data_IF_730273553492
#
_entry.id   IF_730273553492
#
_cell.length_a   1.000
_cell.length_b   1.000
_cell.length_c   1.000
_cell.angle_alpha   90.00
_cell.angle_beta   90.00
_cell.angle_gamma   90.00
#
_symmetry.space_group_name_H-M   'P 1'
#
loop_
_entity.id
_entity.type
_entity.pdbx_description
1 polymer ?
#
# COMPACT_ATOMS: atom_id res chain seq x y z
N UNK A 1 -8.43 -7.16 -18.92
CA UNK A 1 -7.52 -5.59 -18.13
C UNK A 1 -8.11 -4.97 -17.53
N UNK A 2 -7.70 -4.88 -16.06
CA UNK A 2 -7.83 -4.38 -14.97
C UNK A 2 -8.14 -2.95 -14.82
N UNK A 3 -7.06 -2.29 -15.54
CA UNK A 3 -6.83 -0.90 -15.16
C UNK A 3 -6.72 -0.31 -16.43
N UNK A 4 -7.71 0.24 -17.20
CA UNK A 4 -7.03 0.82 -18.57
C UNK A 4 -6.94 2.04 -18.71
N UNK A 5 -6.23 2.56 -19.65
CA UNK A 5 -5.80 3.77 -19.65
C UNK A 5 -7.09 4.81 -19.55
N UNK A 6 -7.83 4.62 -20.35
CA UNK A 6 -9.38 5.03 -20.12
C UNK A 6 -9.53 5.22 -18.69
N UNK A 7 -9.55 4.20 -17.75
CA UNK A 7 -10.02 4.50 -16.50
C UNK A 7 -9.17 5.46 -15.51
N UNK A 8 -8.02 5.32 -16.24
CA UNK A 8 -6.77 6.22 -15.43
C UNK A 8 -6.54 7.49 -15.84
N UNK A 9 -6.96 7.72 -17.19
CA UNK A 9 -7.26 9.41 -17.37
C UNK A 9 -8.68 9.66 -16.79
N UNK A 10 -9.92 9.45 -16.83
CA UNK A 10 -11.24 9.46 -15.72
C UNK A 10 -10.68 10.01 -14.66
N UNK A 11 -10.32 9.13 -13.86
CA UNK A 11 -10.15 9.43 -12.52
C UNK A 11 -9.14 10.17 -12.07
N UNK A 12 -7.45 10.57 -13.13
CA UNK A 12 -6.56 11.30 -13.14
C UNK A 12 -7.71 12.99 -13.15
N UNK A 13 -9.01 12.77 -13.89
CA UNK A 13 -9.62 14.21 -14.41
C UNK A 13 -10.37 14.29 -12.77
N UNK A 14 -11.06 13.50 -12.29
CA UNK A 14 -11.94 13.18 -11.33
C UNK A 14 -11.35 13.90 -10.18
N UNK A 15 -9.78 13.60 -9.89
CA UNK A 15 -8.85 14.19 -8.55
C UNK A 15 -8.61 15.29 -8.72
N UNK A 16 -8.32 15.62 -9.62
CA UNK A 16 -7.95 17.14 -10.23
C UNK A 16 -9.00 18.22 -10.05
N UNK A 17 -9.98 17.15 -10.64
CA UNK A 17 -11.62 18.61 -10.08
C UNK A 17 -11.48 18.57 -8.41
N UNK A 18 -11.66 17.35 -7.83
CA UNK A 18 -11.94 17.23 -6.46
C UNK A 18 -10.15 17.94 -5.68
N UNK A 19 -9.35 18.41 -5.98
CA UNK A 19 -8.20 18.99 -5.34
C UNK A 19 -8.67 20.49 -5.77
N UNK A 20 -8.74 20.95 -7.10
CA UNK A 20 -9.18 21.94 -7.16
C UNK A 20 -10.55 22.78 -6.28
N UNK A 21 -11.50 22.04 -5.93
CA UNK A 21 -12.57 22.08 -5.51
C UNK A 21 -11.43 22.14 -3.57
N UNK A 22 -11.57 21.64 -3.04
CA UNK A 22 -10.03 21.60 -2.36
C UNK A 22 -9.03 22.59 -1.63
N UNK A 23 -9.12 23.10 -2.79
CA UNK A 23 -7.93 24.30 -2.75
C UNK A 23 -8.64 25.32 -2.75
N UNK A 24 -10.02 25.57 -3.06
CA UNK A 24 -11.04 26.83 -2.77
C UNK A 24 -11.40 26.90 -1.40
N UNK A 25 -11.04 28.58 -0.61
CA UNK A 25 -11.49 28.95 0.44
C UNK A 25 -10.83 27.74 1.08
N UNK A 26 -11.70 27.20 2.53
CA UNK A 26 -11.13 26.42 3.78
C UNK A 26 -11.76 25.18 3.63
N UNK A 27 -12.30 24.64 2.40
CA UNK A 27 -13.40 23.61 2.27
C UNK A 27 -12.67 22.07 2.56
N UNK A 28 -11.31 22.15 2.14
CA UNK A 28 -10.64 20.81 2.83
C UNK A 28 -10.27 20.76 4.71
N UNK A 29 -10.41 21.87 5.02
CA UNK A 29 -10.47 22.14 6.74
C UNK A 29 -11.59 21.87 7.16
N UNK A 30 -12.69 22.65 6.47
CA UNK A 30 -13.84 22.69 7.08
C UNK A 30 -14.71 20.91 7.09
N UNK A 31 -14.29 20.33 5.42
CA UNK A 31 -15.40 19.17 5.46
C UNK A 31 -13.97 18.52 6.60
N UNK A 32 -12.86 18.33 6.68
CA UNK A 32 -11.96 17.25 7.47
C UNK A 32 -12.30 17.64 8.90
N UNK A 33 -12.71 19.01 9.28
CA UNK A 33 -13.11 18.93 10.91
C UNK A 33 -14.06 18.49 11.18
N UNK A 34 -15.68 18.92 10.58
CA UNK A 34 -16.53 18.44 10.96
C UNK A 34 -16.59 17.02 10.97
N UNK A 35 -15.94 16.43 9.96
CA UNK A 35 -16.62 14.92 10.18
C UNK A 35 -15.76 14.07 11.42
N UNK A 36 -14.44 14.88 12.39
CA UNK A 36 -14.08 14.35 13.42
C UNK A 36 -14.63 13.10 14.16
N UNK A 37 -13.95 12.42 14.45
CA UNK A 37 -14.45 11.50 15.78
C UNK A 37 -13.48 10.49 16.09
N UNK A 38 -13.00 10.78 16.81
CA UNK A 38 -11.43 9.93 17.25
C UNK A 38 -12.25 8.40 18.18
N UNK A 39 -13.21 8.59 18.38
CA UNK A 39 -13.73 7.50 19.02
C UNK A 39 -14.30 6.62 17.90
N UNK A 40 -14.49 6.68 16.77
CA UNK A 40 -15.12 5.92 16.15
C UNK A 40 -14.48 4.43 15.38
N UNK A 41 -15.66 3.54 15.91
CA UNK A 41 -15.11 2.11 16.07
C UNK A 41 -14.73 1.64 14.83
N UNK A 42 -15.55 2.08 13.78
CA UNK A 42 -15.24 1.87 12.49
C UNK A 42 -13.87 1.77 11.67
N UNK A 43 -13.68 3.27 11.88
CA UNK A 43 -12.85 4.13 11.73
C UNK A 43 -11.17 3.60 12.60
N UNK A 44 -11.38 2.96 13.16
CA UNK A 44 -9.93 2.61 14.23
C UNK A 44 -9.95 0.91 13.46
N UNK A 45 -11.04 0.32 13.32
CA UNK A 45 -10.99 -1.00 12.63
C UNK A 45 -9.79 -0.77 11.04
N UNK A 46 -10.57 0.05 10.04
CA UNK A 46 -9.83 0.32 8.95
C UNK A 46 -7.89 1.00 9.41
N UNK A 47 -8.00 1.95 10.45
CA UNK A 47 -6.73 2.68 11.08
C UNK A 47 -5.53 1.09 11.22
N UNK A 48 -5.92 0.04 11.95
CA UNK A 48 -5.72 -1.23 12.39
C UNK A 48 -5.20 -2.37 11.51
N UNK A 49 -6.32 -2.31 10.35
CA UNK A 49 -5.97 -3.40 9.23
C UNK A 49 -5.76 -2.81 7.77
N UNK A 50 -5.89 -1.48 7.54
CA UNK A 50 -5.62 -0.94 6.45
C UNK A 50 -4.41 -0.88 5.53
N UNK A 51 -3.26 -0.98 6.50
CA UNK A 51 -1.86 -1.37 5.96
C UNK A 51 -1.66 -2.83 6.20
N UNK A 52 -1.97 -3.67 6.16
CA UNK A 52 -2.42 -5.36 6.21
C UNK A 52 -2.26 -5.67 4.82
N UNK A 53 -2.95 -5.28 3.58
CA UNK A 53 -2.50 -5.71 2.52
C UNK A 53 -1.51 -5.57 1.83
N UNK A 54 -0.88 -4.14 2.15
CA UNK A 54 0.30 -3.84 1.49
C UNK A 54 1.66 -4.73 2.49
N UNK A 55 1.44 -5.04 3.41
CA UNK A 55 2.86 -5.79 4.52
C UNK A 55 2.14 -6.96 3.49
N UNK A 56 1.08 -7.80 3.33
CA UNK A 56 1.26 -8.80 3.18
C UNK A 56 1.42 -8.98 1.50
N UNK A 57 0.75 -8.14 0.72
CA UNK A 57 1.56 -8.64 -0.82
C UNK A 57 3.21 -8.18 -0.60
N UNK A 58 4.00 -7.75 -0.06
CA UNK A 58 5.58 -7.56 0.17
C UNK A 58 5.95 -9.12 0.80
N UNK A 59 5.09 -9.49 1.56
CA UNK A 59 5.56 -11.00 2.16
C UNK A 59 5.33 -11.82 0.71
N UNK A 60 4.53 -11.89 0.52
CA UNK A 60 3.81 -12.47 -0.71
C UNK A 60 4.80 -12.51 -1.58
N UNK A 61 5.47 -11.34 -2.34
CA UNK A 61 6.50 -10.82 -3.04
C UNK A 61 8.01 -12.28 -2.50
N UNK A 62 8.44 -11.49 -1.34
CA UNK A 62 9.87 -11.27 -0.90
C UNK A 62 9.75 -13.11 -0.97
N UNK A 63 8.62 -13.89 -0.55
CA UNK A 63 8.70 -15.70 -0.16
C UNK A 63 8.52 -15.92 -1.63
N UNK A 64 7.61 -15.67 -2.80
CA UNK A 64 7.99 -16.30 -3.87
C UNK A 64 9.55 -16.07 -4.95
N UNK A 65 9.92 -15.17 -4.60
CA UNK A 65 11.47 -14.81 -4.96
C UNK A 65 12.16 -15.30 -4.19
N UNK A 66 12.28 -15.25 -2.64
CA UNK A 66 13.12 -16.36 -2.06
C UNK A 66 13.37 -17.84 -2.48
N UNK A 67 11.61 -18.32 -2.71
CA UNK A 67 11.69 -19.81 -3.01
C UNK A 67 12.50 -19.76 -4.51
N UNK A 68 12.36 -18.82 -5.85
CA UNK A 68 13.33 -18.53 -6.87
C UNK A 68 14.87 -19.04 -7.10
N UNK A 69 15.56 -18.19 -5.31
CA UNK A 69 16.77 -18.03 -5.47
C UNK A 69 17.55 -19.02 -6.22
N UNK A 70 18.59 -18.88 -6.99
CA UNK A 70 20.00 -19.50 -7.50
C UNK A 70 20.50 -20.65 -6.30
N UNK A 71 20.03 -21.40 -6.29
CA UNK A 71 20.35 -22.59 -5.31
C UNK A 71 22.30 -22.90 -6.02
N UNK A 72 22.25 -23.12 -7.18
CA UNK A 72 23.37 -23.30 -7.86
C UNK A 72 24.53 -22.53 -7.95
N UNK A 73 24.67 -21.14 -7.84
CA UNK A 73 25.72 -20.18 -7.51
C UNK A 73 25.77 -19.84 -5.85
N UNK A 74 26.73 -20.58 -5.25
CA UNK A 74 26.87 -20.30 -3.85
C UNK A 74 26.13 -18.81 -3.23
N UNK A 75 27.42 -17.71 -3.26
CA UNK A 75 27.47 -16.83 -3.01
C UNK A 75 25.97 -15.81 -3.28
N UNK A 76 25.46 -15.98 -4.60
CA UNK A 76 24.16 -15.70 -5.15
C UNK A 76 23.02 -15.94 -3.81
N UNK A 77 22.84 -17.21 -4.11
CA UNK A 77 22.15 -18.41 -2.94
C UNK A 77 22.00 -17.07 -1.67
N UNK A 78 23.72 -17.49 -1.01
CA UNK A 78 23.36 -16.89 0.66
C UNK A 78 23.06 -15.32 0.32
N UNK A 79 23.47 -14.49 -0.55
CA UNK A 79 22.83 -12.76 -0.90
C UNK A 79 21.46 -13.15 -0.58
N UNK A 80 20.86 -13.86 -1.99
CA UNK A 80 19.20 -13.80 -2.24
C UNK A 80 18.37 -14.44 -1.08
N UNK A 81 19.40 -14.84 0.02
CA UNK A 81 18.53 -15.57 1.09
C UNK A 81 18.72 -14.43 2.14
N UNK A 82 19.62 -14.39 2.46
CA UNK A 82 19.56 -12.98 3.29
C UNK A 82 18.66 -11.67 3.29
N UNK A 83 18.74 -11.40 2.25
CA UNK A 83 17.71 -10.43 1.64
C UNK A 83 16.70 -10.73 1.50
N UNK A 84 16.22 -11.72 1.02
CA UNK A 84 14.35 -12.57 0.94
C UNK A 84 14.27 -13.05 2.58
N UNK A 85 14.92 -13.70 3.51
CA UNK A 85 14.52 -13.89 5.14
C UNK A 85 14.37 -12.46 5.46
N UNK A 86 14.93 -11.36 5.26
CA UNK A 86 14.98 -10.04 6.10
C UNK A 86 13.77 -9.93 5.45
N UNK A 87 13.22 -9.27 4.73
CA UNK A 87 12.38 -8.82 4.21
C UNK A 87 10.86 -9.52 4.23
N UNK A 88 11.29 -10.90 4.27
CA UNK A 88 10.20 -11.94 5.38
C UNK A 88 10.05 -11.87 6.50
N UNK A 89 10.95 -11.77 7.26
CA UNK A 89 10.69 -11.64 8.60
C UNK A 89 10.24 -10.07 9.33
N UNK A 90 10.78 -8.90 8.53
CA UNK A 90 9.91 -7.78 8.81
C UNK A 90 8.95 -7.04 8.06
N UNK A 91 7.98 -8.21 6.94
CA UNK A 91 6.66 -8.14 6.54
C UNK A 91 6.17 -8.88 7.61
N UNK A 92 6.45 -10.12 8.25
CA UNK A 92 5.71 -11.14 9.23
C UNK A 92 5.74 -10.33 10.31
N UNK A 93 6.84 -9.46 10.58
CA UNK A 93 6.76 -8.86 12.11
C UNK A 93 5.35 -7.35 11.55
N UNK A 94 5.70 -6.36 10.97
CA UNK A 94 4.78 -5.53 10.43
C UNK A 94 3.42 -5.57 10.26
N UNK A 95 3.04 -7.01 9.95
CA UNK A 95 1.51 -7.71 9.72
C UNK A 95 1.24 -8.10 11.07
N UNK A 96 1.65 -8.24 11.97
CA UNK A 96 1.55 -8.47 13.04
C UNK A 96 1.25 -7.49 14.23
N UNK A 97 2.54 -6.40 14.16
CA UNK A 97 2.79 -5.57 15.26
C UNK A 97 1.85 -4.04 14.77
N UNK A 98 1.48 -3.59 13.51
CA UNK A 98 0.70 -2.45 13.36
C UNK A 98 -0.74 -2.64 13.92
N UNK A 99 -1.43 -3.74 13.59
CA UNK A 99 -3.11 -3.69 14.01
C UNK A 99 -2.43 -3.30 15.31
N UNK A 100 -1.90 -3.44 16.49
CA UNK A 100 -1.53 -3.73 17.81
C UNK A 100 -0.78 -2.06 18.27
N UNK A 101 0.11 -1.71 17.53
CA UNK A 101 0.46 -0.27 17.61
C UNK A 101 -0.85 0.43 17.35
N UNK A 102 -1.62 0.30 16.81
CA UNK A 102 -2.86 1.42 16.35
C UNK A 102 -3.81 1.26 17.18
N UNK A 103 -3.63 0.27 17.89
CA UNK A 103 -4.99 0.03 18.79
C UNK A 103 -4.37 1.03 20.18
N UNK A 104 -3.18 1.26 21.12
CA UNK A 104 -1.99 1.82 21.55
C UNK A 104 -1.99 2.83 20.88
N UNK A 105 -2.47 3.68 19.94
CA UNK A 105 -1.92 5.09 18.61
C UNK A 105 -1.51 5.89 20.05
N UNK A 106 -3.30 5.97 20.63
CA UNK A 106 -3.28 7.44 21.24
C UNK A 106 -2.89 6.80 22.90
N UNK A 107 -2.22 5.98 23.33
CA UNK A 107 -1.75 5.52 24.99
C UNK A 107 -0.44 6.46 25.18
N UNK A 108 -0.86 7.10 26.25
CA UNK A 108 0.92 7.72 26.51
C UNK A 108 1.85 6.34 26.91
N UNK A 109 1.70 5.88 27.59
CA UNK A 109 2.76 4.61 27.55
C UNK A 109 2.83 3.01 26.35
N UNK A 110 2.15 4.10 25.40
CA UNK A 110 2.65 3.14 24.19
C UNK A 110 1.99 1.68 24.29
N UNK A 111 2.75 0.52 23.60
CA UNK A 111 2.39 -0.32 23.17
C UNK A 111 2.67 -1.18 24.55
N UNK A 112 1.63 -1.85 25.31
CA UNK A 112 2.47 -2.87 26.53
C UNK A 112 3.45 -3.64 26.43
N UNK A 113 4.36 -4.22 27.03
CA UNK A 113 5.55 -5.02 26.93
C UNK A 113 4.60 -6.96 26.26
N UNK A 114 3.59 -7.03 26.75
CA UNK A 114 2.88 -8.23 26.66
C UNK A 114 2.63 -8.18 25.10
N UNK A 115 1.64 -7.09 24.33
CA UNK A 115 1.46 -7.13 23.30
C UNK A 115 2.62 -7.07 21.91
N UNK A 116 3.86 -6.38 22.61
CA UNK A 116 5.27 -6.43 21.55
C UNK A 116 5.87 -8.06 21.47
N UNK A 117 5.40 -8.83 22.83
CA UNK A 117 6.06 -9.89 22.63
C UNK A 117 5.05 -10.70 21.57
N UNK A 118 3.78 -11.16 21.96
CA UNK A 118 2.59 -11.65 21.15
C UNK A 118 3.15 -11.11 19.50
N UNK A 119 3.05 -9.89 19.23
CA UNK A 119 3.50 -9.77 17.85
C UNK A 119 5.12 -10.51 17.72
N UNK A 120 5.87 -10.33 18.49
CA UNK A 120 6.88 -11.35 18.02
C UNK A 120 6.76 -13.05 17.91
N UNK A 121 6.17 -13.44 18.33
CA UNK A 121 5.69 -14.48 18.59
C UNK A 121 5.03 -14.93 17.56
N UNK A 122 4.08 -14.56 17.01
CA UNK A 122 2.72 -14.58 16.15
C UNK A 122 3.74 -13.99 14.52
N UNK A 123 4.82 -13.20 14.73
CA UNK A 123 5.64 -12.74 13.58
C UNK A 123 6.36 -13.80 12.88
N UNK A 124 6.69 -14.72 14.23
CA UNK A 124 7.86 -15.89 14.16
C UNK A 124 7.56 -17.03 13.62
N UNK A 125 5.57 -17.25 13.18
CA UNK A 125 4.73 -18.48 13.11
C UNK A 125 4.44 -17.95 11.81
N UNK A 126 4.33 -16.80 11.19
CA UNK A 126 3.81 -16.13 9.90
C UNK A 126 5.24 -16.59 8.58
N UNK A 127 6.57 -16.05 9.74
CA UNK A 127 7.59 -16.10 8.87
C UNK A 127 8.24 -17.72 8.78
N UNK A 128 8.02 -18.29 9.52
CA UNK A 128 8.73 -19.87 9.60
C UNK A 128 7.57 -20.63 8.55
N UNK A 129 6.19 -20.75 9.33
CA UNK A 129 5.01 -20.75 7.81
C UNK A 129 5.39 -20.63 6.13
N UNK A 130 5.93 -19.44 6.06
CA UNK A 130 6.30 -18.54 4.88
C UNK A 130 7.44 -19.46 4.42
N UNK A 131 8.50 -19.35 5.00
CA UNK A 131 9.52 -20.97 4.91
C UNK A 131 9.07 -21.69 4.59
N UNK A 132 8.49 -22.85 5.44
CA UNK A 132 8.00 -23.82 5.19
C UNK A 132 7.17 -24.06 3.77
N UNK A 133 6.23 -23.36 3.37
CA UNK A 133 5.36 -23.17 2.64
C UNK A 133 5.93 -23.26 1.02
N UNK A 134 6.86 -21.92 0.87
CA UNK A 134 7.84 -21.91 -0.16
C UNK A 134 8.35 -23.17 -0.84
N UNK A 135 9.59 -23.85 0.46
CA UNK A 135 10.30 -25.09 -0.06
C UNK A 135 8.87 -25.70 -0.37
N UNK A 136 8.28 -26.28 0.02
CA UNK A 136 7.05 -27.35 -0.76
C UNK A 136 6.87 -26.88 -2.09
N UNK A 137 6.84 -25.81 -2.68
CA UNK A 137 5.96 -25.42 -3.96
C UNK A 137 7.01 -25.58 -4.74
N UNK A 138 6.82 -26.12 -6.06
CA UNK A 138 7.52 -26.50 -7.66
C UNK A 138 8.35 -25.61 -7.68
N UNK A 139 9.11 -25.54 -8.35
CA UNK A 139 9.92 -24.15 -9.19
C UNK A 139 8.90 -23.42 -10.07
N UNK A 140 8.41 -24.45 -10.72
CA UNK A 140 7.78 -24.38 -12.11
C UNK A 140 6.67 -23.19 -11.81
N UNK A 141 5.60 -23.48 -10.75
CA UNK A 141 5.01 -23.07 -10.08
C UNK A 141 4.82 -21.54 -9.52
N UNK A 142 6.53 -21.35 -8.98
CA UNK A 142 6.82 -20.27 -7.99
C UNK A 142 7.76 -19.21 -9.79
N UNK A 143 7.86 -19.90 -10.68
CA UNK A 143 7.86 -19.27 -11.87
C UNK A 143 6.97 -18.04 -12.89
N UNK A 144 5.88 -19.16 -12.23
CA UNK A 144 4.66 -18.50 -13.05
C UNK A 144 4.21 -17.09 -12.11
N UNK A 145 4.29 -17.15 -10.97
CA UNK A 145 4.24 -15.74 -10.07
C UNK A 145 4.88 -14.77 -9.97
N UNK A 146 6.44 -15.38 -10.77
CA UNK A 146 7.19 -14.67 -10.63
C UNK A 146 7.06 -12.84 -10.65
N UNK A 147 6.54 -12.51 -11.77
CA UNK A 147 6.18 -11.33 -12.38
C UNK A 147 5.29 -10.20 -11.26
N UNK A 148 4.44 -11.37 -10.98
CA UNK A 148 3.57 -10.60 -9.71
C UNK A 148 4.06 -10.85 -8.62
N UNK A 149 5.31 -11.24 -7.87
CA UNK A 149 6.17 -10.91 -6.91
C UNK A 149 6.92 -9.54 -7.13
N UNK A 150 7.54 -9.57 -8.21
CA UNK A 150 7.75 -8.17 -8.67
C UNK A 150 7.44 -7.04 -8.38
N UNK A 151 6.17 -7.04 -8.95
CA UNK A 151 5.18 -6.01 -8.60
C UNK A 151 4.70 -5.30 -7.99
N UNK A 152 3.90 -6.76 -6.69
CA UNK A 152 4.19 -6.36 -5.29
C UNK A 152 5.30 -5.78 -4.81
N UNK A 153 6.43 -6.12 -4.84
CA UNK A 153 7.83 -5.59 -3.90
C UNK A 153 8.27 -4.15 -4.60
N UNK A 154 7.89 -4.23 -5.40
CA UNK A 154 7.96 -2.72 -6.06
C UNK A 154 6.98 -1.59 -6.23
N UNK A 155 5.51 -1.88 -5.70
CA UNK A 155 4.64 -1.42 -5.55
C UNK A 155 5.00 -0.62 -4.26
N UNK A 156 5.25 -1.62 -3.25
CA UNK A 156 4.85 -1.35 -1.96
C UNK A 156 6.63 -0.47 -1.54
N UNK A 157 7.72 -0.98 -1.98
CA UNK A 157 8.69 0.23 -1.84
C UNK A 157 8.40 1.79 -2.68
N UNK A 158 8.29 1.49 -3.58
CA UNK A 158 8.37 3.02 -4.34
C UNK A 158 7.15 3.65 -3.83
N UNK A 159 5.93 3.17 -3.46
CA UNK A 159 5.04 4.22 -2.82
C UNK A 159 5.27 4.59 -1.62
N UNK A 160 5.88 3.62 -0.42
CA UNK A 160 6.37 3.89 0.75
C UNK A 160 7.48 4.92 0.50
N UNK A 161 8.42 5.09 -0.56
CA UNK A 161 9.89 6.19 -0.90
C UNK A 161 9.31 7.31 -1.12
N UNK A 162 7.76 7.22 -2.33
CA UNK A 162 7.33 8.65 -2.87
C UNK A 162 6.67 9.11 -1.68
N UNK A 163 5.84 8.45 -1.04
CA UNK A 163 4.93 9.03 -0.25
C UNK A 163 5.43 9.73 1.33
N UNK A 164 7.19 8.70 1.94
CA UNK A 164 7.43 9.65 2.46
C UNK A 164 8.81 10.76 2.47
N UNK A 165 9.33 10.91 0.93
CA UNK A 165 9.92 11.85 0.30
C UNK A 165 8.81 13.18 0.63
N UNK A 166 7.09 12.89 -0.20
CA UNK A 166 6.76 14.29 -0.16
C UNK A 166 6.41 14.65 1.45
N UNK A 167 5.92 13.56 2.07
CA UNK A 167 6.23 13.99 3.39
C UNK A 167 6.52 14.76 4.25
N UNK A 168 8.08 14.08 3.81
CA UNK A 168 9.11 15.58 4.64
C UNK A 168 9.65 16.56 3.46
N UNK A 169 8.89 16.42 2.62
CA UNK A 169 9.40 17.90 1.66
C UNK A 169 7.90 19.02 1.97
N UNK A 170 6.59 18.07 2.16
CA UNK A 170 5.93 19.25 2.02
C UNK A 170 5.39 19.96 3.79
N UNK A 171 6.37 19.10 4.69
CA UNK A 171 5.80 19.48 6.29
C UNK A 171 4.44 20.20 6.82
N UNK A 172 3.64 19.49 5.87
CA UNK A 172 2.08 19.99 6.13
C UNK A 172 1.68 19.38 7.78
N UNK A 173 0.97 20.14 8.37
CA UNK A 173 0.77 19.64 9.90
C UNK A 173 -0.58 18.70 9.99
N UNK A 174 -0.69 17.93 10.39
CA UNK A 174 -1.68 17.12 10.76
C UNK A 174 -3.19 17.88 11.26
N UNK A 175 -4.16 17.20 10.65
CA UNK A 175 -5.60 17.85 11.64
C UNK A 175 -5.64 18.19 12.67
N UNK A 176 -5.69 17.08 13.50
CA UNK A 176 -4.84 17.04 15.50
C UNK A 176 -4.49 17.75 15.86
N UNK A 177 -3.36 18.30 15.27
CA UNK A 177 -2.09 19.06 15.67
C UNK A 177 -2.36 20.49 15.65
N UNK A 178 -3.49 20.74 14.74
CA UNK A 178 -3.98 22.32 14.59
C UNK A 178 -5.54 22.58 15.67
N UNK A 179 -4.71 23.80 16.32
CA UNK A 179 -5.33 24.46 17.26
C UNK A 179 -6.12 25.05 16.52
N UNK A 180 -5.69 26.12 15.78
CA UNK A 180 -6.69 27.15 14.87
C UNK A 180 -6.67 27.11 13.39
N UNK A 181 -7.39 27.63 12.90
CA UNK A 181 -7.56 27.93 11.24
C UNK A 181 -6.36 28.77 10.90
N UNK A 182 -5.88 29.38 11.53
CA UNK A 182 -4.88 30.06 10.66
C UNK A 182 -3.22 29.24 10.77
N UNK A 183 -3.48 28.06 11.81
CA UNK A 183 -2.30 27.08 11.38
C UNK A 183 -2.53 25.85 10.34
N UNK A 184 -3.76 25.85 9.45
CA UNK A 184 -4.32 25.54 8.51
C UNK A 184 -3.32 25.08 7.02
N UNK A 185 -2.78 24.57 6.58
CA UNK A 185 -2.36 24.30 5.01
C UNK A 185 -2.73 24.20 4.15
N UNK A 186 -2.76 24.70 3.02
CA UNK A 186 -3.54 23.85 1.73
C UNK A 186 -2.66 22.87 1.33
N UNK A 187 -3.05 21.56 0.74
CA UNK A 187 -2.50 20.97 0.08
C UNK A 187 -1.42 21.13 -0.80
N UNK A 188 -1.44 22.04 -1.88
CA UNK A 188 -0.40 22.75 -2.40
C UNK A 188 0.92 23.67 -1.93
N UNK A 189 0.44 23.85 -0.49
CA UNK A 189 1.88 24.91 0.10
C UNK A 189 2.93 24.34 0.47
N UNK A 190 3.90 24.31 0.35
CA UNK A 190 5.15 23.59 0.35
C UNK A 190 6.02 24.03 2.09
N UNK A 191 5.67 23.57 2.66
CA UNK A 191 5.92 24.70 4.40
C UNK A 191 7.14 24.06 4.32
N UNK A 192 8.15 23.07 3.83
CA UNK A 192 9.97 22.84 3.95
C UNK A 192 10.01 21.91 5.34
N UNK A 193 10.97 21.03 5.30
CA UNK A 193 11.24 20.14 5.91
C UNK A 193 10.33 19.57 7.18
N UNK A 194 9.42 18.25 7.33
CA UNK A 194 8.64 18.29 8.49
C UNK A 194 9.77 18.15 9.86
N UNK A 195 9.29 18.98 10.38
CA UNK A 195 10.02 18.73 12.42
C UNK A 195 9.39 17.70 12.94
N UNK A 196 8.63 17.27 12.84
CA UNK A 196 8.25 16.08 13.72
C UNK A 196 7.20 14.83 12.92
N UNK A 197 7.01 13.86 13.30
CA UNK A 197 5.52 13.35 12.40
C UNK A 197 4.23 13.98 12.46
N UNK A 198 4.12 14.93 13.50
CA UNK A 198 2.64 15.54 13.39
C UNK A 198 2.68 16.69 12.35
N UNK A 199 3.76 16.99 11.55
CA UNK A 199 3.88 17.82 10.02
C UNK A 199 4.01 17.12 8.75
N UNK A 200 3.94 15.68 9.23
CA UNK A 200 4.31 14.98 7.98
C UNK A 200 2.38 14.43 7.41
N UNK A 201 1.60 15.56 7.33
CA UNK A 201 -0.02 14.83 6.89
C UNK A 201 0.10 14.64 5.40
N UNK A 202 0.96 15.04 4.79
CA UNK A 202 0.49 14.88 3.29
C UNK A 202 1.80 14.51 2.41
N UNK A 203 1.92 13.39 1.56
CA UNK A 203 0.42 12.48 1.31
C UNK A 203 -0.16 11.43 2.79
N UNK A 204 -1.46 10.93 2.43
CA UNK A 204 -1.55 9.65 3.82
C UNK A 204 -1.11 8.41 3.24
N UNK A 205 -0.15 7.80 4.19
CA UNK A 205 0.99 6.65 3.46
C UNK A 205 -0.36 5.38 4.06
N UNK A 206 -1.20 5.56 5.00
CA UNK A 206 -2.33 4.62 5.42
C UNK A 206 -2.66 4.21 4.12
N UNK A 207 -3.42 5.47 3.42
CA UNK A 207 -4.01 5.44 2.04
C UNK A 207 -3.58 4.94 1.12
N UNK A 208 -2.81 5.23 0.93
CA UNK A 208 -1.69 4.21 -0.23
C UNK A 208 -1.22 3.13 0.17
N UNK A 209 -1.15 2.57 1.61
CA UNK A 209 -0.61 1.33 1.55
C UNK A 209 -2.37 0.45 1.48
N UNK A 210 -3.31 1.32 2.23
CA UNK A 210 -4.77 0.32 2.07
C UNK A 210 -5.16 0.30 0.40
N UNK A 211 -4.62 1.22 -1.11
CA UNK A 211 -5.19 0.69 -2.15
C UNK A 211 -4.29 -0.33 -3.18
N UNK A 212 -2.78 -0.63 -2.34
CA UNK A 212 -2.41 -1.62 -2.40
C UNK A 212 -3.30 -2.96 -2.83
N UNK A 213 -4.15 -3.39 -1.90
CA UNK A 213 -5.51 -4.17 -2.51
C UNK A 213 -5.42 -4.52 -3.79
N UNK A 214 -5.75 -3.41 -4.76
CA UNK A 214 -5.60 -3.33 -6.34
C UNK A 214 -4.73 -4.44 -7.06
N UNK A 215 -3.40 -4.29 -6.42
CA UNK A 215 -2.34 -5.41 -7.19
C UNK A 215 -2.71 -6.60 -7.23
N UNK A 216 -3.74 -7.43 -6.15
CA UNK A 216 -4.62 -8.80 -5.59
C UNK A 216 -5.07 -9.00 -6.94
N UNK A 217 -5.91 -8.07 -7.07
CA UNK A 217 -6.60 -8.11 -8.92
C UNK A 217 -5.55 -8.97 -9.86
N UNK A 218 -4.10 -8.88 -10.38
CA UNK A 218 -2.98 -9.83 -10.71
C UNK A 218 -3.33 -11.29 -10.83
N UNK A 219 -3.99 -12.16 -9.56
CA UNK A 219 -4.72 -13.41 -9.60
C UNK A 219 -5.70 -13.56 -10.08
N UNK A 220 -6.56 -12.91 -10.07
CA UNK A 220 -7.67 -13.15 -10.91
C UNK A 220 -8.10 -14.05 -11.86
N UNK A 221 -6.90 -14.04 -13.00
CA UNK A 221 -6.88 -15.04 -14.16
C UNK A 221 -6.52 -16.17 -13.79
N UNK A 222 -6.61 -16.43 -12.56
CA UNK A 222 -6.18 -17.84 -11.21
C UNK A 222 -7.26 -17.99 -10.74
N UNK A 223 -8.23 -17.42 -10.86
CA UNK A 223 -9.49 -17.46 -9.60
C UNK A 223 -10.69 -17.07 -10.73
N UNK A 224 -11.33 -18.67 -11.31
CA UNK A 224 -12.64 -18.36 -12.51
C UNK A 224 -13.62 -17.90 -11.99
N UNK A 225 -13.93 -18.23 -10.68
CA UNK A 225 -15.23 -18.23 -10.20
C UNK A 225 -14.88 -15.76 -9.37
N UNK A 226 -14.24 -15.27 -9.52
CA UNK A 226 -14.49 -14.05 -9.37
C UNK A 226 -14.63 -13.20 -10.34
N UNK A 227 -15.70 -12.54 -10.19
CA UNK A 227 -15.66 -11.39 -11.40
C UNK A 227 -15.11 -10.21 -10.93
N UNK A 228 -13.58 -9.80 -11.96
CA UNK A 228 -12.93 -8.72 -11.95
C UNK A 228 -13.69 -7.46 -11.78
N UNK A 229 -14.62 -7.40 -12.15
CA UNK A 229 -15.09 -5.64 -11.32
C UNK A 229 -15.95 -5.96 -9.86
N UNK A 230 -16.01 -7.08 -9.34
CA UNK A 230 -16.55 -6.93 -7.96
C UNK A 230 -15.19 -7.25 -7.43
N UNK A 231 -14.15 -7.93 -8.24
CA UNK A 231 -12.90 -7.19 -7.37
C UNK A 231 -12.61 -5.71 -6.93
N UNK A 232 -12.36 -5.41 -8.13
CA UNK A 232 -11.92 -3.89 -8.00
C UNK A 232 -12.99 -3.47 -7.45
N UNK A 233 -14.49 -3.43 -7.34
CA UNK A 233 -14.95 -2.36 -7.07
C UNK A 233 -14.81 -2.74 -4.91
N UNK A 234 -15.06 -3.99 -4.38
CA UNK A 234 -14.00 -4.03 -3.34
C UNK A 234 -12.89 -3.75 -2.59
N UNK A 235 -12.13 -3.78 -3.80
CA UNK A 235 -10.47 -3.17 -3.59
C UNK A 235 -10.64 -1.33 -3.60
N UNK A 236 -11.66 -0.57 -4.45
CA UNK A 236 -11.85 0.65 -3.99
C UNK A 236 -12.45 0.81 -2.87
N UNK A 237 -13.45 0.57 -3.04
CA UNK A 237 -13.94 0.68 -1.40
C UNK A 237 -13.53 0.31 -0.02
N UNK A 238 -12.43 -0.39 -0.13
CA UNK A 238 -11.72 -0.68 1.24
C UNK A 238 -10.51 0.10 1.12
N UNK A 239 -9.62 0.52 0.30
CA UNK A 239 -9.13 1.87 -0.23
C UNK A 239 -9.75 3.06 0.42
N UNK A 240 -11.25 3.52 -0.15
CA UNK A 240 -11.56 4.52 0.53
C UNK A 240 -11.81 4.48 1.31
N UNK A 241 -12.48 2.76 2.11
CA UNK A 241 -12.47 3.30 3.69
C UNK A 241 -11.37 3.92 4.51
N UNK A 242 -10.60 3.00 4.39
CA UNK A 242 -9.22 3.54 5.00
C UNK A 242 -9.00 4.84 5.01
N UNK A 243 -9.33 5.14 3.73
CA UNK A 243 -9.10 6.96 3.32
C UNK A 243 -10.05 7.39 4.16
N UNK A 244 -10.89 7.60 4.23
CA UNK A 244 -12.53 7.94 4.61
C UNK A 244 -11.71 7.98 6.55
N UNK A 245 -11.50 6.99 6.87
CA UNK A 245 -10.76 6.63 8.54
C UNK A 245 -9.92 7.47 8.73
N UNK A 246 -8.87 7.89 7.79
CA UNK A 246 -7.69 8.59 8.46
C UNK A 246 -8.56 10.01 8.52
N UNK A 247 -9.33 10.19 8.03
CA UNK A 247 -9.97 11.71 7.97
C UNK A 247 -10.90 11.87 9.58
N UNK A 248 -11.52 11.03 9.59
CA UNK A 248 -12.30 10.72 10.58
C UNK A 248 -11.54 10.95 12.07
N UNK A 249 -10.61 9.68 12.26
CA UNK A 249 -9.69 9.99 13.18
C UNK A 249 -9.01 11.26 13.19
N UNK A 250 -8.63 11.93 12.16
CA UNK A 250 -8.31 13.68 12.20
C UNK A 250 -6.58 13.82 12.31
N UNK A 251 -6.25 12.44 11.56
CA UNK A 251 -4.87 12.11 11.19
C UNK A 251 -4.03 12.56 9.98
N UNK A 252 -5.42 12.50 9.13
CA UNK A 252 -4.92 13.69 7.74
C UNK A 252 -6.29 14.49 7.36
N UNK A 253 -5.95 16.09 6.34
CA UNK A 253 -6.97 15.89 5.29
C UNK A 253 -7.57 15.35 4.38
N UNK A 254 -8.89 15.87 4.02
CA UNK A 254 -9.51 14.92 2.60
C UNK A 254 -8.66 15.25 1.58
N UNK A 255 -7.49 16.04 1.06
CA UNK A 255 -7.08 16.42 0.22
C UNK A 255 -5.30 15.13 -0.15
N UNK A 256 -5.13 14.62 1.45
CA UNK A 256 -4.00 14.42 1.72
C UNK A 256 -4.13 12.87 1.24
N UNK A 257 -5.42 12.09 1.70
CA UNK A 257 -6.04 10.74 1.36
C UNK A 257 -6.13 10.60 -0.07
N UNK A 258 -6.30 11.83 -0.53
CA UNK A 258 -7.14 11.84 -2.09
C UNK A 258 -5.66 11.33 -3.12
N UNK A 259 -4.66 12.80 -2.45
CA UNK A 259 -3.27 11.63 -3.20
C UNK A 259 -2.60 10.77 -2.84
N UNK A 260 -2.65 10.42 -1.97
CA UNK A 260 -2.06 9.08 -1.34
C UNK A 260 -2.44 7.71 -1.95
N UNK A 261 -4.25 8.00 -1.86
CA UNK A 261 -4.88 6.70 -2.80
C UNK A 261 -4.46 6.64 -4.44
N UNK A 262 -4.11 7.60 -5.11
CA UNK A 262 -4.01 8.05 -6.42
C UNK A 262 -2.03 7.88 -6.73
N UNK A 263 -1.26 8.06 -5.45
CA UNK A 263 0.04 7.66 -5.97
C UNK A 263 0.24 6.27 -6.28
N UNK A 264 -0.72 5.44 -5.51
CA UNK A 264 -0.78 3.99 -5.57
C UNK A 264 -1.53 3.24 -6.73
N UNK A 265 -2.61 3.83 -6.71
CA UNK A 265 -3.15 3.49 -8.20
C UNK A 265 -2.50 3.69 -9.81
N UNK A 266 -1.32 5.23 -9.29
CA UNK A 266 -0.47 5.48 -10.49
C UNK A 266 0.68 4.32 -10.73
N UNK A 267 1.34 4.15 -9.38
CA UNK A 267 2.26 3.23 -9.47
C UNK A 267 1.82 2.11 -9.98
N UNK A 268 1.01 1.38 -9.45
CA UNK A 268 0.60 0.09 -9.78
C UNK A 268 -0.01 -0.08 -11.17
N UNK A 269 -0.42 0.80 -11.80
CA UNK A 269 -0.79 0.81 -13.28
C UNK A 269 0.56 0.67 -13.98
N UNK A 270 1.09 1.74 -13.79
CA UNK A 270 2.64 1.71 -14.43
C UNK A 270 3.38 0.14 -14.16
N UNK A 271 3.56 -0.07 -13.10
CA UNK A 271 4.14 -1.51 -13.06
C UNK A 271 3.44 -2.25 -13.73
N UNK A 272 2.23 -2.68 -13.55
CA UNK A 272 1.40 -3.74 -14.20
C UNK A 272 1.57 -3.55 -15.70
N UNK A 273 1.61 -2.33 -16.15
CA UNK A 273 1.63 -2.17 -17.69
C UNK A 273 3.32 -2.72 -18.02
N UNK A 274 3.67 -2.29 -17.20
CA UNK A 274 5.41 -2.41 -17.68
C UNK A 274 5.60 -4.47 -17.43
N UNK A 275 5.25 -4.79 -16.84
CA UNK A 275 5.71 -6.35 -16.20
C UNK A 275 4.74 -7.35 -16.79
N UNK A 276 3.69 -7.12 -16.55
CA UNK A 276 2.31 -7.68 -17.21
C UNK A 276 1.82 -7.83 -18.18
N UNK A 277 1.75 -6.70 -18.73
CA UNK A 277 1.17 -6.27 -19.86
C UNK A 277 2.09 -6.78 -21.21
N UNK A 278 3.68 -6.39 -21.69
CA UNK A 278 4.19 -6.31 -22.56
C UNK A 278 4.21 -7.72 -23.28
N UNK A 279 3.77 -8.82 -22.39
CA UNK A 279 4.16 -10.00 -22.94
C UNK A 279 3.32 -10.65 -23.67
N UNK A 280 1.68 -9.96 -23.83
CA UNK A 280 0.39 -10.50 -24.42
C UNK A 280 0.50 -10.22 -26.31
N UNK A 281 1.58 -9.36 -26.38
CA UNK A 281 1.54 -8.99 -27.97
C UNK A 281 3.00 -9.53 -28.25
N UNK A 282 3.66 -9.95 -28.10
CA UNK A 282 5.08 -10.53 -28.01
C UNK A 282 4.64 -12.18 -28.70
N UNK A 283 3.24 -13.14 -27.54
CA UNK A 283 2.73 -14.27 -27.96
C UNK A 283 1.78 -14.46 -28.95
N UNK A 284 1.69 -13.17 -29.93
CA UNK A 284 0.69 -13.29 -31.33
C UNK A 284 1.15 -13.13 -32.25
N UNK A 285 2.53 -12.45 -32.06
CA UNK A 285 3.65 -12.57 -33.32
C UNK A 285 4.07 -13.50 -33.64
N UNK A 286 4.53 -14.20 -32.40
CA UNK A 286 5.22 -15.49 -32.70
C UNK A 286 4.83 -16.62 -33.45
N UNK A 287 3.73 -16.44 -32.78
CA UNK A 287 2.53 -17.61 -33.98
C UNK A 287 2.29 -17.39 -35.34
N UNK A 288 2.35 -16.25 -35.70
CA UNK A 288 1.62 -16.02 -37.36
C UNK A 288 3.29 -15.86 -38.07
N UNK A 289 4.64 -16.40 -37.67
CA UNK A 289 5.80 -17.07 -38.43
C UNK A 289 5.95 -18.43 -38.79
N UNK A 290 5.17 -19.36 -38.14
CA UNK A 290 5.20 -20.83 -38.52
C UNK A 290 3.95 -21.06 -39.55
N UNK A 291 3.60 -20.48 -40.56
CA UNK A 291 2.95 -21.05 -41.76
C UNK A 291 3.27 -20.05 -42.97
N UNK A 292 4.34 -20.65 -43.50
CA UNK A 292 4.54 -21.00 -44.77
C UNK A 292 5.60 -21.87 -45.04
#
# INVERSE_FOLDING_TARGET
MLLSKKFLVRSLMVLFVLLGILAYGQIDYTISSTIINKHSIWAEFFNMFGEVPAMFGLLLGTTILYGLRNKKVMWKNILYSIIGLFFMLQSSFMICFMPIKYIFEFSKDGVPQGFKILSCVLAAIVFVSSVIIVNRISQEKLREFKKIAIVFILLVVLEILIVNILKVVWGRPRMRSIESIEQFKYWYQISGPAASNEFMSFPSGHTANGFVILAYSMFLPYFKKIKPNLFISFALTWGGLVALSRVVLGAHFLSDVLVGGYITILVFYTLNHIFIKDKNNEGFSGKKRRVV
#
